data_IF_367887424804
#
_entry.id   IF_367887424804
#
_cell.length_a   1.000
_cell.length_b   1.000
_cell.length_c   1.000
_cell.angle_alpha   90.00
_cell.angle_beta   90.00
_cell.angle_gamma   90.00
#
_symmetry.space_group_name_H-M   'P 1'
#
loop_
_entity.id
_entity.type
_entity.pdbx_description
1 polymer ?
#
# COMPACT_ATOMS: atom_id res chain seq x y z
N UNK A 1 29.01 24.93 -46.39
CA UNK A 1 29.21 23.77 -46.64
C UNK A 1 28.95 23.12 -44.89
N UNK A 2 28.29 22.15 -44.52
CA UNK A 2 27.92 21.90 -43.68
C UNK A 2 29.00 21.03 -43.02
N UNK A 3 29.55 21.07 -42.18
CA UNK A 3 30.28 20.06 -41.62
C UNK A 3 29.56 18.56 -41.12
N UNK A 4 29.80 17.89 -41.71
CA UNK A 4 29.20 16.41 -40.75
C UNK A 4 29.68 16.20 -39.67
N UNK A 5 28.89 15.19 -38.98
CA UNK A 5 29.64 14.81 -37.66
C UNK A 5 30.49 13.40 -38.04
N UNK A 6 31.59 13.12 -37.70
CA UNK A 6 32.30 12.42 -37.79
C UNK A 6 31.68 10.69 -37.24
N UNK A 7 32.15 10.16 -38.27
CA UNK A 7 31.81 8.33 -37.60
C UNK A 7 32.13 8.29 -35.95
N UNK A 8 33.52 8.39 -36.17
CA UNK A 8 34.14 8.20 -34.74
C UNK A 8 33.89 9.09 -33.58
N UNK A 9 33.63 10.59 -33.55
CA UNK A 9 32.99 11.02 -32.72
C UNK A 9 31.53 10.36 -32.45
N UNK A 10 31.03 10.11 -33.27
CA UNK A 10 29.35 9.30 -32.80
C UNK A 10 29.69 7.91 -31.96
N UNK A 11 30.56 7.42 -32.47
CA UNK A 11 31.22 5.72 -31.50
C UNK A 11 31.71 6.46 -30.52
N UNK A 12 31.99 7.07 -30.20
CA UNK A 12 32.56 7.71 -28.86
C UNK A 12 31.99 7.61 -28.05
N UNK A 13 30.71 8.88 -28.47
CA UNK A 13 29.41 9.20 -28.10
C UNK A 13 28.90 7.83 -27.34
N UNK A 14 28.33 7.03 -27.95
CA UNK A 14 27.48 5.74 -27.69
C UNK A 14 28.32 4.69 -26.30
N UNK A 15 29.63 4.98 -27.00
CA UNK A 15 30.70 4.14 -25.42
C UNK A 15 30.04 4.64 -24.59
N UNK A 16 30.60 6.33 -24.39
CA UNK A 16 30.30 6.72 -23.05
C UNK A 16 28.99 6.51 -22.11
N UNK A 17 28.22 6.70 -23.13
CA UNK A 17 26.37 6.64 -22.97
C UNK A 17 26.07 5.22 -22.49
N UNK A 18 27.08 4.01 -23.26
CA UNK A 18 26.80 2.43 -22.79
C UNK A 18 27.41 2.47 -20.96
N UNK A 19 28.59 3.17 -20.47
CA UNK A 19 29.33 2.76 -19.65
C UNK A 19 28.48 3.64 -18.66
N UNK A 20 28.18 4.77 -18.84
CA UNK A 20 27.13 5.47 -17.74
C UNK A 20 25.96 5.05 -17.50
N UNK A 21 25.11 4.20 -18.50
CA UNK A 21 24.16 3.68 -18.86
C UNK A 21 24.43 2.77 -17.81
N UNK A 22 25.17 1.64 -17.68
CA UNK A 22 25.40 0.56 -17.04
C UNK A 22 25.64 0.19 -15.48
N UNK A 23 25.94 1.90 -15.04
CA UNK A 23 26.16 2.05 -14.09
C UNK A 23 24.96 2.75 -13.27
N UNK A 24 24.28 3.29 -14.23
CA UNK A 24 23.27 4.45 -13.46
C UNK A 24 21.86 3.20 -13.37
N UNK A 25 21.81 2.32 -14.26
CA UNK A 25 20.55 1.35 -14.41
C UNK A 25 19.72 0.97 -12.97
N UNK A 26 20.93 0.34 -12.61
CA UNK A 26 21.15 -0.71 -11.47
C UNK A 26 20.34 0.04 -10.40
N UNK A 27 21.30 1.34 -10.20
CA UNK A 27 20.94 2.35 -9.37
C UNK A 27 19.62 2.84 -9.02
N UNK A 28 19.15 3.35 -10.18
CA UNK A 28 18.07 4.17 -10.14
C UNK A 28 17.13 2.87 -10.08
N UNK A 29 17.25 1.97 -10.41
CA UNK A 29 15.98 1.28 -10.39
C UNK A 29 15.67 0.37 -8.47
N UNK A 30 16.96 0.10 -8.10
CA UNK A 30 16.75 0.47 -6.70
C UNK A 30 16.32 1.85 -5.83
N UNK A 31 16.86 3.02 -6.57
CA UNK A 31 16.00 4.43 -5.68
C UNK A 31 14.61 4.35 -6.00
N UNK A 32 14.13 3.32 -7.04
CA UNK A 32 13.04 3.65 -7.38
C UNK A 32 12.00 2.66 -6.45
N UNK A 33 12.60 1.70 -6.40
CA UNK A 33 12.03 0.36 -5.57
C UNK A 33 11.74 1.26 -3.36
N UNK A 34 12.79 1.35 -3.37
CA UNK A 34 12.80 2.07 -2.38
C UNK A 34 12.18 3.42 -1.89
N UNK A 35 11.92 4.28 -3.06
CA UNK A 35 10.42 5.34 -2.85
C UNK A 35 9.32 4.60 -2.83
N UNK A 36 8.96 3.50 -4.15
CA UNK A 36 7.84 3.05 -3.73
C UNK A 36 7.60 2.33 -2.66
N UNK A 37 8.15 1.72 -2.19
CA UNK A 37 8.10 1.12 -0.54
C UNK A 37 8.05 1.95 0.41
N UNK A 38 8.97 3.00 0.62
CA UNK A 38 8.26 4.38 1.13
C UNK A 38 6.92 5.08 0.89
N UNK A 39 6.32 5.36 -0.16
CA UNK A 39 5.37 5.35 -0.64
C UNK A 39 3.97 5.22 0.00
N UNK A 40 4.04 3.47 0.12
CA UNK A 40 3.28 2.60 0.63
C UNK A 40 3.27 2.39 1.75
N UNK A 41 3.97 2.51 2.27
CA UNK A 41 3.57 2.63 3.78
C UNK A 41 3.53 3.96 4.63
N UNK A 42 3.40 5.48 3.58
CA UNK A 42 2.49 6.09 4.06
C UNK A 42 1.11 6.45 3.58
N UNK A 43 0.63 5.40 2.52
CA UNK A 43 -0.65 5.50 1.73
C UNK A 43 -1.25 4.51 2.97
N UNK A 44 -0.48 3.86 3.16
CA UNK A 44 -1.61 2.88 4.19
C UNK A 44 -1.61 3.56 5.13
N UNK A 45 -0.59 4.47 6.66
CA UNK A 45 -1.06 5.06 7.12
C UNK A 45 -1.90 6.23 7.55
N UNK A 46 -2.20 6.80 5.82
CA UNK A 46 -2.93 7.90 5.77
C UNK A 46 -4.57 6.83 5.23
N UNK A 47 -4.45 6.04 4.83
CA UNK A 47 -5.28 5.36 4.44
C UNK A 47 -6.15 4.44 6.15
N UNK A 48 -5.20 4.16 6.85
CA UNK A 48 -5.96 3.32 8.56
C UNK A 48 -6.79 4.70 9.32
N UNK A 49 -5.26 6.31 8.72
CA UNK A 49 -6.36 7.27 9.70
C UNK A 49 -7.48 7.65 8.68
N UNK A 50 -7.46 8.26 7.65
CA UNK A 50 -9.03 8.07 7.17
C UNK A 50 -10.30 7.28 7.07
N UNK A 51 -9.82 6.24 7.18
CA UNK A 51 -11.16 5.23 7.34
C UNK A 51 -11.63 5.19 8.94
N UNK A 52 -10.85 5.62 9.89
CA UNK A 52 -10.76 6.05 11.21
C UNK A 52 -11.59 7.14 11.80
N UNK A 53 -11.48 8.00 10.77
CA UNK A 53 -11.61 9.58 11.01
C UNK A 53 -13.09 9.60 10.07
N UNK A 54 -13.11 8.87 8.99
CA UNK A 54 -14.88 8.45 8.60
C UNK A 54 -15.41 7.77 9.49
N UNK A 55 -15.41 6.85 10.25
CA UNK A 55 -16.03 6.02 11.29
C UNK A 55 -16.43 6.90 12.11
N UNK A 56 -15.40 7.55 12.39
CA UNK A 56 -15.49 8.66 13.81
C UNK A 56 -16.68 9.81 13.33
N UNK A 57 -16.44 10.21 12.27
CA UNK A 57 -17.64 11.68 11.73
C UNK A 57 -18.76 11.11 11.40
N UNK A 58 -18.80 9.47 11.13
CA UNK A 58 -20.38 9.26 9.98
C UNK A 58 -20.94 7.92 11.23
N UNK A 59 -20.07 7.88 11.84
CA UNK A 59 -20.74 6.79 13.01
C UNK A 59 -20.61 5.19 12.35
N UNK A 60 -20.47 4.93 10.59
CA UNK A 60 -19.99 3.59 10.38
C UNK A 60 -19.60 3.83 9.30
N UNK A 61 -18.82 2.80 8.93
CA UNK A 61 -18.19 2.33 7.42
C UNK A 61 -19.05 2.49 6.04
N UNK A 62 -18.41 3.53 5.23
CA UNK A 62 -18.84 2.98 3.66
C UNK A 62 -19.11 2.21 3.33
N UNK A 63 -20.19 1.61 2.12
CA UNK A 63 -19.95 0.93 1.12
C UNK A 63 -18.64 0.12 0.88
N UNK A 64 -17.78 1.05 0.47
CA UNK A 64 -16.58 0.61 -0.33
C UNK A 64 -14.93 1.74 0.25
N UNK A 65 -13.94 1.07 0.89
CA UNK A 65 -12.97 2.14 1.03
C UNK A 65 -12.52 3.16 0.14
N UNK A 66 -12.61 3.37 -1.32
CA UNK A 66 -12.23 4.43 -1.88
C UNK A 66 -13.12 5.75 -1.70
N UNK A 67 -14.31 5.22 -0.61
CA UNK A 67 -15.08 6.13 -0.64
C UNK A 67 -14.79 7.24 0.81
N UNK A 68 -13.70 6.29 1.55
CA UNK A 68 -13.44 7.20 2.77
C UNK A 68 -12.06 7.62 2.66
N UNK A 69 -11.41 7.29 1.38
CA UNK A 69 -9.78 7.67 0.98
C UNK A 69 -9.31 8.02 -0.10
N UNK A 70 -8.36 9.26 -0.30
CA UNK A 70 -8.38 9.24 -1.66
C UNK A 70 -6.81 8.33 -2.12
N UNK A 71 -6.23 7.86 -1.16
CA UNK A 71 -5.23 7.00 -1.45
C UNK A 71 -5.96 6.21 -2.47
N UNK A 72 -4.59 5.64 -3.53
CA UNK A 72 -4.88 5.27 -4.65
C UNK A 72 -4.91 3.11 -4.33
N UNK A 73 -6.05 3.06 -4.27
CA UNK A 73 -6.24 1.36 -4.24
C UNK A 73 -6.57 0.64 -4.84
N UNK A 74 -6.45 -0.87 -5.31
CA UNK A 74 -7.49 -1.63 -6.27
C UNK A 74 -8.55 -2.04 -5.23
N UNK A 75 -9.58 -2.00 -5.78
CA UNK A 75 -10.61 -1.60 -5.13
C UNK A 75 -11.36 -3.85 -5.38
N UNK A 76 -11.54 -3.93 -4.56
CA UNK A 76 -12.18 -5.56 -4.80
C UNK A 76 -13.55 -4.76 -3.88
N UNK A 77 -14.71 -5.91 -4.24
CA UNK A 77 -15.57 -5.81 -3.80
C UNK A 77 -15.97 -5.90 -2.46
N UNK A 78 -17.32 -5.82 -1.19
CA UNK A 78 -17.43 -5.55 0.19
C UNK A 78 -16.26 -4.79 1.34
N UNK A 79 -15.98 -3.70 0.77
CA UNK A 79 -14.91 -3.04 1.86
C UNK A 79 -13.99 -3.62 2.11
N UNK A 80 -13.43 -4.33 0.94
CA UNK A 80 -11.82 -4.68 0.69
C UNK A 80 -11.32 -3.56 -0.39
N UNK A 81 -10.16 -3.79 -0.01
CA UNK A 81 -9.17 -3.11 -1.21
C UNK A 81 -7.44 -3.03 -0.52
N UNK A 82 -6.63 -3.21 -1.87
CA UNK A 82 -5.31 -3.75 -1.96
C UNK A 82 -4.59 -2.34 -2.14
N UNK A 83 -3.67 -2.44 -1.24
CA UNK A 83 -2.73 -1.03 -1.53
C UNK A 83 -1.68 -1.80 -2.53
N UNK A 84 -1.92 -0.82 -3.94
CA UNK A 84 -0.50 -1.39 -4.95
C UNK A 84 1.05 -0.69 -4.86
N UNK A 85 1.73 -1.26 -5.10
CA UNK A 85 3.44 -0.77 -5.07
C UNK A 85 4.06 -1.47 -5.67
N UNK A 86 4.55 -0.57 -6.70
CA UNK A 86 5.10 -1.07 -8.07
C UNK A 86 3.88 -1.94 -8.92
N UNK A 87 3.35 -2.16 -8.90
CA UNK A 87 2.27 -2.54 -9.96
C UNK A 87 1.43 -3.49 -9.00
N UNK A 88 2.26 -4.26 -8.10
CA UNK A 88 1.89 -5.58 -7.22
C UNK A 88 0.95 -4.91 -6.52
N UNK A 89 0.18 -6.07 -5.74
CA UNK A 89 -0.62 -5.85 -4.79
C UNK A 89 -0.21 -6.64 -3.38
N UNK A 90 0.47 -5.55 -2.40
CA UNK A 90 0.94 -5.32 -1.34
C UNK A 90 0.46 -5.63 0.15
N UNK A 91 -0.39 -5.02 -0.07
CA UNK A 91 -1.48 -4.81 0.97
C UNK A 91 -3.37 -5.44 0.75
N UNK A 92 -3.38 -5.54 2.04
CA UNK A 92 -5.05 -5.87 1.99
C UNK A 92 -5.44 -5.29 2.92
N UNK A 93 -6.40 -4.21 3.08
CA UNK A 93 -7.39 -3.77 3.87
C UNK A 93 -8.89 -3.99 3.85
N UNK A 94 -9.18 -4.70 4.91
CA UNK A 94 -10.80 -5.26 5.17
C UNK A 94 -11.81 -4.80 6.08
N UNK A 95 -12.39 -4.01 5.79
CA UNK A 95 -13.58 -3.10 7.10
C UNK A 95 -14.72 -4.58 7.10
N UNK A 96 -15.02 -4.64 7.90
CA UNK A 96 -16.16 -5.25 8.80
C UNK A 96 -17.42 -4.25 9.21
N UNK A 97 -18.59 -4.01 9.49
CA UNK A 97 -19.24 -2.91 9.65
C UNK A 97 -19.35 -3.21 11.03
N UNK A 98 -20.22 -2.38 12.28
CA UNK A 98 -21.02 -3.01 13.03
C UNK A 98 -22.00 -4.33 13.08
N UNK A 99 -22.66 -4.09 12.26
CA UNK A 99 -23.93 -4.73 11.79
C UNK A 99 -23.60 -6.21 11.32
N UNK A 100 -22.05 -6.42 11.07
CA UNK A 100 -21.72 -7.92 10.31
C UNK A 100 -20.67 -8.72 11.56
N UNK A 101 -20.92 -8.05 12.74
CA UNK A 101 -20.47 -8.81 14.04
C UNK A 101 -21.20 -10.08 14.79
N UNK A 102 -21.15 -11.54 13.74
CA UNK A 102 -21.99 -12.27 14.57
C UNK A 102 -21.23 -12.75 15.46
N UNK A 103 -21.90 -12.89 16.58
CA UNK A 103 -22.29 -13.34 17.73
C UNK A 103 -21.07 -12.69 18.83
N UNK A 104 -21.19 -11.57 19.29
CA UNK A 104 -20.81 -11.41 20.54
C UNK A 104 -21.90 -10.42 21.13
N UNK A 105 -22.15 -10.69 22.53
CA UNK A 105 -23.42 -9.99 23.61
C UNK A 105 -22.34 -8.80 24.15
N UNK A 106 -22.66 -7.57 23.25
CA UNK A 106 -22.03 -6.62 23.42
C UNK A 106 -22.03 -5.84 22.53
N UNK A 107 -22.11 -4.29 21.78
CA UNK A 107 -21.59 -3.43 21.03
C UNK A 107 -20.48 -3.94 20.53
N UNK A 108 -20.40 -4.65 19.29
CA UNK A 108 -19.21 -5.47 18.57
C UNK A 108 -19.13 -3.68 17.57
N UNK A 109 -18.51 -3.02 17.89
CA UNK A 109 -18.46 -1.81 16.60
C UNK A 109 -17.71 -1.87 15.51
N UNK A 110 -17.34 -1.28 13.99
CA UNK A 110 -16.68 -1.64 13.16
C UNK A 110 -15.17 -2.52 13.32
N UNK A 111 -14.98 -3.29 12.71
CA UNK A 111 -13.47 -3.61 12.93
C UNK A 111 -12.54 -3.54 11.01
N UNK A 112 -11.04 -3.13 11.44
CA UNK A 112 -10.47 -2.99 10.14
C UNK A 112 -9.00 -3.98 10.44
N UNK A 113 -9.43 -4.80 9.12
CA UNK A 113 -8.29 -5.70 9.17
C UNK A 113 -7.54 -5.96 8.15
N UNK A 114 -6.26 -5.18 8.73
CA UNK A 114 -4.87 -5.46 7.55
C UNK A 114 -4.11 -6.77 7.32
N UNK A 115 -3.83 -7.29 6.50
CA UNK A 115 -3.33 -8.37 6.06
C UNK A 115 -2.35 -7.99 5.04
N UNK A 116 -1.80 -9.37 5.00
CA UNK A 116 -0.65 -9.24 2.83
C UNK A 116 -1.24 -9.27 2.12
N UNK A 117 -1.06 -8.41 1.04
CA UNK A 117 -1.86 -8.55 0.03
C UNK A 117 -2.13 -9.53 -1.06
N UNK A 118 -2.27 -9.51 -2.30
CA UNK A 118 -2.23 -10.74 -3.54
C UNK A 118 -0.85 -11.54 -3.68
N UNK A 119 -0.31 -10.37 -3.88
CA UNK A 119 0.89 -10.85 -4.44
C UNK A 119 2.41 -10.10 -3.70
N UNK A 120 1.87 -11.17 -2.28
CA UNK A 120 2.65 -11.29 -1.26
C UNK A 120 4.32 -11.64 -1.18
N UNK A 121 4.18 -12.49 -2.13
CA UNK A 121 5.46 -12.88 -2.42
C UNK A 121 6.63 -12.45 -3.25
N UNK A 122 6.10 -11.25 -4.14
CA UNK A 122 6.92 -10.21 -4.83
C UNK A 122 7.97 -9.92 -4.06
N UNK A 123 9.40 -9.50 -4.48
CA UNK A 123 10.38 -9.10 -3.92
C UNK A 123 9.98 -7.51 -3.63
N UNK A 124 8.85 -6.61 -4.28
CA UNK A 124 8.85 -5.72 -3.67
C UNK A 124 7.62 -5.40 -2.35
N UNK A 125 7.27 -6.74 -2.11
CA UNK A 125 6.35 -6.73 -0.46
C UNK A 125 7.14 -7.25 0.11
N UNK A 126 7.51 -8.03 -0.12
CA UNK A 126 8.84 -8.63 0.92
C UNK A 126 9.81 -7.87 1.94
N UNK A 127 9.95 -6.47 0.79
CA UNK A 127 10.73 -5.43 1.00
C UNK A 127 10.08 -4.39 1.96
N UNK A 128 8.76 -4.57 1.94
CA UNK A 128 7.76 -3.63 2.79
C UNK A 128 7.31 -4.12 3.86
N UNK A 129 7.19 -5.46 3.61
CA UNK A 129 7.20 -6.26 4.98
C UNK A 129 7.99 -6.46 5.78
N UNK A 130 9.30 -6.54 5.41
CA UNK A 130 10.18 -6.22 6.65
C UNK A 130 10.34 -4.82 7.23
N UNK A 131 10.12 -3.42 6.62
CA UNK A 131 9.92 -2.07 7.73
C UNK A 131 8.76 -2.64 8.57
N UNK A 132 9.78 -1.76 9.49
CA UNK A 132 9.03 -2.51 11.04
C UNK A 132 7.42 -2.10 11.01
N UNK A 133 7.50 -0.53 10.46
CA UNK A 133 6.21 -0.12 11.01
C UNK A 133 5.23 -1.00 10.61
N UNK A 134 5.69 -1.20 9.00
CA UNK A 134 4.53 -2.26 8.14
C UNK A 134 4.17 -3.68 9.10
N UNK A 135 5.54 -4.48 9.26
CA UNK A 135 4.97 -5.13 10.33
C UNK A 135 4.26 -5.42 11.37
N UNK A 136 4.49 -4.16 12.10
CA UNK A 136 3.65 -3.88 13.01
C UNK A 136 2.24 -3.97 12.80
N UNK A 137 1.77 -3.91 11.64
CA UNK A 137 0.00 -3.06 11.38
C UNK A 137 -0.22 -4.35 10.68
N UNK A 138 0.78 -5.38 9.99
CA UNK A 138 0.44 -6.40 9.29
C UNK A 138 0.13 -7.96 10.17
N UNK A 139 0.37 -7.86 11.36
CA UNK A 139 0.57 -8.98 11.95
C UNK A 139 1.51 -9.95 11.83
N UNK A 140 1.61 -11.13 12.98
CA UNK A 140 2.35 -11.95 12.61
C UNK A 140 2.26 -13.28 11.24
N UNK A 141 1.03 -13.22 10.93
CA UNK A 141 0.18 -14.51 10.51
C UNK A 141 -0.18 -13.67 9.41
N UNK A 142 -0.75 -14.62 8.03
CA UNK A 142 -1.81 -14.55 7.03
C UNK A 142 -2.60 -13.77 7.47
N UNK A 143 -3.31 -13.87 8.04
CA UNK A 143 -4.57 -13.45 8.59
C UNK A 143 -5.03 -11.91 8.86
N UNK A 144 -3.73 -11.19 9.22
CA UNK A 144 -3.32 -9.53 9.36
C UNK A 144 -4.18 -9.47 10.91
N UNK A 145 -3.41 -8.30 11.25
CA UNK A 145 -4.22 -7.54 12.78
C UNK A 145 -5.34 -6.63 12.01
N UNK A 146 -6.34 -7.13 13.33
CA UNK A 146 -7.27 -6.60 13.45
C UNK A 146 -7.16 -5.01 14.31
N UNK A 147 -7.83 -4.13 13.48
CA UNK A 147 -8.29 -2.79 14.51
C UNK A 147 -9.57 -2.45 15.17
N UNK A 148 -9.85 -2.49 16.08
CA UNK A 148 -11.44 -2.11 16.19
C UNK A 148 -11.39 -0.99 16.27
N UNK A 149 -12.41 -0.29 15.32
CA UNK A 149 -12.49 1.36 15.27
C UNK A 149 -14.11 1.85 16.39
N UNK A 150 -14.20 0.69 17.05
CA UNK A 150 -15.77 1.17 17.80
C UNK A 150 -16.26 0.23 19.03
N UNK A 151 -16.99 0.11 19.43
CA UNK A 151 -17.27 -0.87 21.10
C UNK A 151 -16.87 -0.34 22.33
N UNK A 152 -17.01 -0.14 23.25
CA UNK A 152 -18.26 -0.01 24.02
C UNK A 152 -18.87 1.67 24.18
N UNK A 153 -20.15 1.99 23.36
CA UNK A 153 -21.05 2.60 23.64
C UNK A 153 -22.21 2.30 25.22
N UNK A 154 -21.47 2.74 26.13
CA UNK A 154 -22.54 2.58 27.72
C UNK A 154 -23.95 2.44 26.60
N UNK A 155 -24.80 0.82 27.34
CA UNK A 155 -25.93 0.47 27.71
C UNK A 155 -26.72 1.57 28.84
N UNK A 156 -27.37 2.22 28.44
CA UNK A 156 -28.52 2.92 29.08
C UNK A 156 -29.43 1.69 29.54
#
# INVERSE_FOLDING_TARGET
MKKGFTMIELIFVIVILGILAAVAVPRLTATRDDAEVAKAATNLTTLVSDITSYYTSQGDLASKIKDMTNVQVDENPDLTAELISAGKKCIKVEGKKATDATGATGATGATLTISKGDDKDKAICSKLYKMRSISDLLGTDDKGKEIQLGGTGINY
#
